data_IF_914924757670
#
_entry.id   IF_914924757670
#
_cell.length_a   1.000
_cell.length_b   1.000
_cell.length_c   1.000
_cell.angle_alpha   90.00
_cell.angle_beta   90.00
_cell.angle_gamma   90.00
#
_symmetry.space_group_name_H-M   'P 1'
#
loop_
_entity.id
_entity.type
_entity.pdbx_description
1 polymer ?
#
# COMPACT_ATOMS: atom_id res chain seq x y z
N UNK A 1 -35.79 16.03 46.44
CA UNK A 1 -36.05 15.77 44.86
C UNK A 1 -35.31 16.26 43.80
N UNK A 2 -35.42 17.98 43.87
CA UNK A 2 -34.68 18.47 42.82
C UNK A 2 -33.13 18.35 42.95
N UNK A 3 -32.70 18.33 44.20
CA UNK A 3 -31.20 18.20 44.49
C UNK A 3 -30.69 16.46 43.30
N UNK A 4 -31.69 15.61 43.59
CA UNK A 4 -31.03 14.60 43.12
C UNK A 4 -31.42 14.54 41.40
N UNK A 5 -31.68 15.10 41.19
CA UNK A 5 -32.44 15.34 39.26
C UNK A 5 -31.03 16.69 38.88
N UNK A 6 -30.57 17.02 39.59
CA UNK A 6 -29.46 17.96 39.38
C UNK A 6 -28.23 16.88 39.14
N UNK A 7 -28.53 16.51 39.83
CA UNK A 7 -26.82 15.43 40.17
C UNK A 7 -26.90 14.20 39.03
N UNK A 8 -27.78 13.52 39.09
CA UNK A 8 -28.01 12.71 37.61
C UNK A 8 -27.78 13.12 36.52
N UNK A 9 -28.68 14.65 36.73
CA UNK A 9 -28.27 15.24 35.27
C UNK A 9 -26.81 15.61 35.11
N UNK A 10 -26.23 16.12 35.71
CA UNK A 10 -24.72 16.30 35.56
C UNK A 10 -23.92 15.14 35.45
N UNK A 11 -23.96 14.36 35.96
CA UNK A 11 -23.70 12.95 35.11
C UNK A 11 -23.96 12.47 34.23
N UNK A 12 -24.72 12.33 34.20
CA UNK A 12 -25.45 12.17 32.61
C UNK A 12 -24.76 12.91 31.52
N UNK A 13 -24.64 14.26 31.97
CA UNK A 13 -23.91 15.36 30.86
C UNK A 13 -22.59 14.89 31.04
N UNK A 14 -21.64 14.50 32.07
CA UNK A 14 -20.21 14.09 32.24
C UNK A 14 -20.10 12.66 31.42
N UNK A 15 -20.84 12.04 31.22
CA UNK A 15 -20.87 10.46 30.85
C UNK A 15 -21.31 10.74 28.80
N UNK A 16 -22.00 11.80 29.04
CA UNK A 16 -22.16 11.91 27.34
C UNK A 16 -21.28 12.26 26.38
N UNK A 17 -20.01 12.62 26.82
CA UNK A 17 -19.06 12.25 25.74
C UNK A 17 -17.75 11.33 25.44
N UNK A 18 -18.58 10.31 26.49
CA UNK A 18 -17.99 9.19 26.21
C UNK A 18 -18.40 7.99 25.46
N UNK A 19 -19.76 8.37 24.89
CA UNK A 19 -20.57 7.60 23.74
C UNK A 19 -19.66 8.24 22.71
N UNK A 20 -19.47 9.06 22.25
CA UNK A 20 -19.00 9.62 21.40
C UNK A 20 -18.16 9.59 20.68
N UNK A 21 -16.71 8.85 22.17
CA UNK A 21 -15.57 8.21 21.53
C UNK A 21 -15.05 7.17 21.33
N UNK A 22 -16.36 6.48 21.13
CA UNK A 22 -16.38 4.65 20.72
C UNK A 22 -15.84 4.90 19.01
N UNK A 23 -14.40 4.00 18.84
CA UNK A 23 -14.01 4.28 17.67
C UNK A 23 -15.44 3.03 16.72
N UNK A 24 -15.68 3.40 15.81
CA UNK A 24 -16.64 2.74 14.90
C UNK A 24 -16.00 0.93 14.68
N UNK A 25 -16.89 0.28 14.34
CA UNK A 25 -16.41 -1.10 14.21
C UNK A 25 -15.67 -1.21 12.89
N UNK A 26 -15.30 -0.22 12.05
CA UNK A 26 -14.72 -0.01 10.57
C UNK A 26 -13.63 0.66 10.91
N UNK A 27 -13.49 1.66 11.91
CA UNK A 27 -12.42 2.14 11.99
C UNK A 27 -11.39 1.06 12.77
N UNK A 28 -12.21 0.19 13.90
CA UNK A 28 -11.43 -0.78 14.73
C UNK A 28 -11.01 -1.68 14.02
N UNK A 29 -11.67 -2.20 12.63
CA UNK A 29 -11.60 -3.27 11.30
C UNK A 29 -10.07 -2.60 10.97
N UNK A 30 -10.04 -1.42 10.52
CA UNK A 30 -8.89 -0.68 9.36
C UNK A 30 -7.78 -1.07 10.80
N UNK A 31 -8.36 -0.62 11.80
CA UNK A 31 -6.60 0.04 12.70
C UNK A 31 -6.17 -1.56 12.95
N UNK A 32 -6.78 -2.93 12.97
CA UNK A 32 -6.67 -4.23 13.26
C UNK A 32 -5.66 -4.25 11.59
N UNK A 33 -6.14 -4.07 10.76
CA UNK A 33 -5.94 -5.16 9.55
C UNK A 33 -4.02 -3.77 9.28
N UNK A 34 -4.16 -2.51 9.49
CA UNK A 34 -2.97 -1.69 9.32
C UNK A 34 -1.75 -2.27 10.39
N UNK A 35 -2.16 -2.77 11.93
CA UNK A 35 -1.18 -3.14 12.78
C UNK A 35 -0.96 -4.58 11.89
N UNK A 36 -1.70 -5.23 11.42
CA UNK A 36 -0.96 -6.78 11.03
C UNK A 36 -0.51 -6.31 9.63
N UNK A 37 -0.70 -5.72 8.89
CA UNK A 37 0.63 -5.08 7.84
C UNK A 37 1.58 -4.85 7.84
N UNK A 38 1.74 -3.73 9.46
CA UNK A 38 2.88 -3.03 9.58
C UNK A 38 3.93 -4.46 10.28
N UNK A 39 3.35 -5.13 11.48
CA UNK A 39 3.95 -6.15 11.67
C UNK A 39 4.66 -7.06 10.45
N UNK A 40 4.12 -7.31 9.61
CA UNK A 40 4.93 -7.85 8.63
C UNK A 40 5.92 -6.72 7.50
N UNK A 41 6.56 -5.86 7.64
CA UNK A 41 7.16 -4.78 7.65
C UNK A 41 7.23 -4.13 6.16
N UNK A 42 5.46 -4.07 6.02
CA UNK A 42 4.39 -3.25 5.04
C UNK A 42 4.52 -1.85 5.34
N UNK A 43 4.30 -0.28 4.81
CA UNK A 43 4.30 0.74 5.31
C UNK A 43 2.58 0.79 5.02
N UNK A 44 2.08 1.62 5.77
CA UNK A 44 0.80 2.20 5.27
C UNK A 44 1.12 3.92 4.87
N UNK A 45 0.76 4.06 3.89
CA UNK A 45 0.69 5.27 3.50
C UNK A 45 -0.78 6.37 3.03
N UNK A 46 -0.72 7.04 4.02
CA UNK A 46 -2.23 7.65 3.81
C UNK A 46 -2.57 8.83 3.04
N UNK A 47 -1.36 9.20 2.28
CA UNK A 47 -1.55 10.25 1.01
C UNK A 47 -1.88 9.41 0.17
N UNK A 48 -3.35 10.29 -0.39
CA UNK A 48 -3.88 9.90 -2.02
C UNK A 48 -2.66 9.17 -3.08
N UNK A 49 -3.34 8.59 -3.86
CA UNK A 49 -2.10 8.21 -4.94
C UNK A 49 -2.32 9.15 -5.88
N UNK A 50 -1.23 9.65 -6.98
CA UNK A 50 -0.85 10.51 -7.82
C UNK A 50 -2.21 10.16 -9.02
N UNK A 51 -3.29 10.27 -8.82
CA UNK A 51 -4.72 9.83 -9.48
C UNK A 51 -5.62 10.83 -9.56
N UNK A 52 -5.70 11.94 -10.17
CA UNK A 52 -6.79 13.11 -10.14
C UNK A 52 -7.91 12.52 -9.64
N UNK A 53 -8.71 11.99 -9.98
CA UNK A 53 -9.81 11.38 -9.47
C UNK A 53 -10.06 10.59 -8.41
N UNK A 54 -9.53 9.74 -7.95
CA UNK A 54 -9.04 9.02 -7.30
C UNK A 54 -9.90 8.95 -5.69
N UNK A 55 -11.09 7.85 -5.66
CA UNK A 55 -12.08 7.96 -4.38
C UNK A 55 -11.43 8.49 -3.06
N UNK A 56 -11.98 9.12 -2.08
CA UNK A 56 -11.49 9.28 -0.97
C UNK A 56 -11.53 8.21 -0.11
N UNK A 57 -10.66 8.03 0.85
CA UNK A 57 -10.08 7.10 1.64
C UNK A 57 -9.37 6.04 1.14
N UNK A 58 -8.88 6.06 -0.09
CA UNK A 58 -7.73 5.20 -0.63
C UNK A 58 -6.53 5.36 0.03
N UNK A 59 -6.13 4.24 0.31
CA UNK A 59 -4.70 4.00 1.63
C UNK A 59 -4.06 2.94 0.35
N UNK A 60 -2.55 3.44 0.70
CA UNK A 60 -1.49 2.38 -0.43
C UNK A 60 -0.83 1.58 1.12
N UNK A 61 -0.56 0.46 0.90
CA UNK A 61 -0.17 -0.46 1.25
C UNK A 61 1.42 -0.81 0.77
N UNK A 62 2.34 -0.21 0.96
CA UNK A 62 4.06 -0.40 0.70
C UNK A 62 4.72 -1.63 1.07
N UNK A 63 5.48 -2.51 -0.02
CA UNK A 63 6.27 -3.22 0.57
C UNK A 63 7.47 -2.84 0.09
N UNK A 64 8.33 -2.10 0.59
CA UNK A 64 9.75 -1.57 0.56
C UNK A 64 10.80 -2.61 -0.52
N UNK A 65 11.19 -2.09 -1.80
CA UNK A 65 12.36 -2.41 -2.13
C UNK A 65 13.80 -2.99 -1.32
N UNK A 66 14.60 -4.13 -1.40
CA UNK A 66 15.77 -4.17 -0.66
C UNK A 66 16.80 -2.88 -1.85
N UNK A 67 17.40 -2.52 -0.72
CA UNK A 67 18.44 -1.02 -1.27
C UNK A 67 18.84 -1.60 -2.51
N UNK A 68 19.58 -2.67 -3.05
CA UNK A 68 20.57 -3.70 -3.76
C UNK A 68 19.73 -3.53 -5.52
N UNK A 69 18.36 -3.67 -5.52
CA UNK A 69 18.10 -4.14 -6.21
C UNK A 69 17.01 -2.68 -7.43
N UNK A 70 17.19 -2.28 -8.18
CA UNK A 70 16.96 -1.62 -9.47
C UNK A 70 15.48 -2.23 -9.90
N UNK A 71 14.65 -1.86 -9.34
CA UNK A 71 13.14 -2.44 -9.56
C UNK A 71 12.31 -1.73 -10.90
N UNK A 72 11.95 -2.11 -12.18
CA UNK A 72 11.38 -1.05 -13.29
C UNK A 72 10.03 -0.69 -12.52
N UNK A 73 9.36 0.42 -12.54
CA UNK A 73 8.82 1.20 -12.44
C UNK A 73 7.45 1.16 -12.95
N UNK A 74 6.42 0.69 -13.01
CA UNK A 74 5.06 1.13 -13.61
C UNK A 74 3.97 1.33 -12.74
N UNK A 75 2.56 1.30 -13.22
CA UNK A 75 1.54 1.85 -12.90
C UNK A 75 0.62 0.51 -13.47
N UNK A 76 -0.52 0.19 -12.80
CA UNK A 76 -1.63 -0.87 -12.72
C UNK A 76 -2.59 -0.27 -11.90
N UNK A 77 -4.12 0.48 -13.24
CA UNK A 77 -5.26 1.64 -12.40
C UNK A 77 -5.86 0.10 -13.08
N UNK A 78 -7.35 -0.05 -11.96
CA UNK A 78 -8.61 -0.80 -12.08
C UNK A 78 -8.83 0.34 -13.69
N UNK A 79 -9.95 -0.82 -14.41
CA UNK A 79 -10.76 -0.68 -15.59
C UNK A 79 -11.50 0.64 -15.35
N UNK A 80 -12.62 0.52 -14.43
CA UNK A 80 -13.22 1.92 -14.00
C UNK A 80 -12.09 3.03 -13.97
N UNK A 81 -11.12 3.21 -13.50
CA UNK A 81 -10.58 4.44 -13.30
C UNK A 81 -9.80 4.70 -14.06
N UNK A 82 -9.37 3.82 -15.30
CA UNK A 82 -8.33 3.94 -16.56
C UNK A 82 -9.05 4.64 -17.88
N UNK A 83 -8.44 4.98 -18.62
CA UNK A 83 -8.86 5.32 -19.80
C UNK A 83 -8.89 3.93 -21.02
N UNK A 84 -10.00 3.69 -21.33
CA UNK A 84 -9.99 3.03 -22.92
C UNK A 84 -8.76 2.94 -23.42
N UNK A 85 -8.20 3.80 -23.98
CA UNK A 85 -7.02 3.85 -24.95
C UNK A 85 -5.71 3.42 -24.08
N UNK A 86 -5.90 3.18 -23.10
CA UNK A 86 -4.75 2.40 -22.45
C UNK A 86 -4.53 0.73 -22.60
N UNK A 87 -3.78 0.10 -22.82
CA UNK A 87 -3.49 -1.70 -22.92
C UNK A 87 -3.74 -1.83 -21.84
N UNK A 88 -4.55 -3.10 -21.89
CA UNK A 88 -4.96 -3.99 -21.15
C UNK A 88 -3.49 -5.13 -20.19
N UNK A 89 -3.48 -5.27 -19.22
CA UNK A 89 -2.29 -5.78 -18.72
C UNK A 89 -2.96 -7.04 -18.00
N UNK A 90 -4.07 -7.06 -17.12
CA UNK A 90 -4.33 -8.44 -16.77
C UNK A 90 -6.16 -8.11 -17.28
N UNK A 91 -7.21 -9.28 -17.02
CA UNK A 91 -8.92 -8.57 -16.54
C UNK A 91 -8.89 -7.72 -15.78
N UNK A 92 -9.09 -6.70 -15.77
CA UNK A 92 -9.92 -5.79 -15.20
C UNK A 92 -8.71 -4.62 -14.38
N UNK A 93 -7.45 -4.41 -14.92
CA UNK A 93 -6.58 -3.59 -15.19
C UNK A 93 -6.04 -3.55 -16.60
N UNK A 94 -5.78 -1.91 -16.17
CA UNK A 94 -4.64 -1.33 -16.99
C UNK A 94 -3.35 -0.97 -16.97
N UNK A 95 -2.72 -0.78 -17.74
CA UNK A 95 -1.33 0.16 -17.41
C UNK A 95 -1.66 0.92 -18.07
N UNK A 96 -0.76 2.38 -17.14
CA UNK A 96 -0.99 3.52 -17.18
C UNK A 96 0.23 4.08 -17.27
N UNK A 97 1.13 3.28 -16.70
CA UNK A 97 2.85 3.42 -16.83
C UNK A 97 3.65 1.88 -17.11
N UNK A 98 3.78 1.76 -17.97
CA UNK A 98 4.04 0.22 -18.65
C UNK A 98 5.34 0.49 -17.96
N UNK A 99 5.33 -1.33 -17.87
CA UNK A 99 6.84 -1.87 -17.09
C UNK A 99 7.59 -2.20 -18.47
N UNK A 100 8.68 -2.19 -18.28
CA UNK A 100 9.79 -3.17 -19.04
C UNK A 100 9.47 -4.51 -19.44
N UNK A 101 8.69 -5.45 -18.06
CA UNK A 101 8.37 -6.76 -17.53
C UNK A 101 6.96 -7.01 -18.44
N UNK A 102 6.73 -5.93 -19.36
CA UNK A 102 4.83 -6.02 -19.26
C UNK A 102 4.61 -7.53 -20.11
N UNK A 103 5.78 -7.82 -21.13
CA UNK A 103 5.20 -8.72 -21.90
C UNK A 103 6.42 -10.08 -21.41
N UNK A 104 6.94 -10.25 -20.06
CA UNK A 104 7.52 -10.89 -19.29
C UNK A 104 6.04 -12.19 -18.80
N UNK A 105 6.38 -13.20 -19.60
CA UNK A 105 4.87 -14.37 -18.86
C UNK A 105 4.83 -14.30 -17.19
N UNK A 106 6.20 -15.02 -16.51
CA UNK A 106 6.23 -15.01 -15.25
C UNK A 106 5.40 -14.02 -14.52
N UNK A 107 5.92 -12.60 -14.94
CA UNK A 107 4.90 -11.43 -14.72
C UNK A 107 3.75 -11.33 -15.00
N UNK A 108 2.96 -11.89 -16.33
CA UNK A 108 1.89 -11.42 -16.33
C UNK A 108 0.79 -12.10 -15.64
N UNK A 109 1.46 -13.89 -15.63
CA UNK A 109 1.14 -14.52 -14.83
C UNK A 109 0.78 -13.87 -13.50
N UNK A 110 1.67 -13.93 -12.68
CA UNK A 110 2.07 -13.39 -11.05
C UNK A 110 0.72 -12.47 -10.93
N UNK A 111 1.06 -10.95 -11.60
CA UNK A 111 0.25 -10.19 -11.89
C UNK A 111 -1.50 -10.66 -11.87
N UNK A 112 -1.93 -11.65 -13.05
CA UNK A 112 -3.42 -12.25 -12.93
C UNK A 112 -3.51 -12.66 -11.94
N UNK A 113 -2.81 -13.66 -10.71
CA UNK A 113 -3.06 -14.41 -9.70
C UNK A 113 -3.31 -13.26 -8.54
N UNK A 114 -2.35 -12.20 -8.50
CA UNK A 114 -2.74 -11.15 -7.23
C UNK A 114 -3.98 -10.52 -7.64
N UNK A 115 -4.03 -9.98 -9.14
CA UNK A 115 -5.22 -9.76 -8.86
C UNK A 115 -6.82 -9.81 -8.77
N UNK A 116 -7.07 -11.48 -8.72
CA UNK A 116 -7.95 -12.43 -9.03
C UNK A 116 -8.28 -11.97 -7.41
N UNK A 117 -7.12 -11.79 -6.49
CA UNK A 117 -7.59 -11.74 -5.32
C UNK A 117 -7.93 -10.48 -4.32
N UNK A 118 -7.79 -9.46 -5.20
CA UNK A 118 -7.46 -8.32 -4.68
C UNK A 118 -9.54 -7.98 -4.43
N UNK A 119 -9.88 -6.83 -3.58
CA UNK A 119 -10.89 -6.82 -3.56
C UNK A 119 -11.37 -5.95 -4.46
N UNK A 120 -12.58 -5.44 -4.43
CA UNK A 120 -13.40 -4.43 -5.66
C UNK A 120 -12.95 -2.68 -5.41
N UNK A 121 -12.48 -2.62 -4.20
CA UNK A 121 -11.76 -1.46 -4.12
C UNK A 121 -10.33 -1.21 -4.02
N UNK A 122 -10.01 -2.35 -4.83
CA UNK A 122 -8.28 -2.22 -5.23
C UNK A 122 -8.29 -1.30 -6.31
N UNK A 123 -7.58 0.11 -6.37
CA UNK A 123 -7.52 0.98 -7.25
C UNK A 123 -6.45 0.90 -8.12
N UNK A 124 -5.77 0.47 -7.44
CA UNK A 124 -3.81 0.71 -8.13
C UNK A 124 -2.94 0.00 -7.48
N UNK A 125 -2.45 -0.41 -8.43
CA UNK A 125 -0.93 -1.79 -8.09
C UNK A 125 -0.04 -0.25 -8.14
N UNK A 126 0.91 -0.11 -7.64
CA UNK A 126 2.39 1.24 -8.00
C UNK A 126 3.96 0.62 -7.83
N UNK A 127 4.69 0.32 -8.68
CA UNK A 127 5.77 -0.19 -8.52
C UNK A 127 6.50 1.19 -8.90
N UNK A 128 7.24 1.70 -7.70
CA UNK A 128 7.99 2.43 -7.43
C UNK A 128 9.53 2.53 -7.39
N UNK A 129 10.05 2.97 -6.97
CA UNK A 129 11.44 3.79 -6.56
C UNK A 129 11.81 3.11 -5.04
N UNK A 130 10.35 3.32 -4.16
CA UNK A 130 10.45 3.39 -3.04
C UNK A 130 9.93 1.87 -2.47
N UNK A 131 9.23 1.32 -3.44
CA UNK A 131 9.04 -0.34 -3.36
C UNK A 131 7.34 -0.28 -3.99
N UNK A 132 7.35 -1.81 -3.83
CA UNK A 132 5.73 -1.91 -4.31
C UNK A 132 4.34 -1.69 -3.88
N UNK A 133 3.65 -1.10 -3.91
CA UNK A 133 2.32 -0.47 -3.06
C UNK A 133 0.97 -0.80 -3.83
N UNK A 134 0.16 -1.35 -2.95
CA UNK A 134 -1.39 -1.66 -3.36
C UNK A 134 -2.36 -0.07 -2.94
N UNK A 135 -3.03 0.13 -3.79
CA UNK A 135 -3.94 1.34 -3.43
C UNK A 135 -5.27 0.80 -3.19
N UNK A 136 -5.89 0.91 -2.17
CA UNK A 136 -7.46 0.67 -1.72
C UNK A 136 -8.02 0.88 -0.79
N UNK A 137 -9.71 0.79 -0.38
CA UNK A 137 -10.59 1.59 0.26
C UNK A 137 -10.19 0.81 1.44
N UNK A 138 -9.61 -0.25 1.75
CA UNK A 138 -10.12 -1.13 3.18
C UNK A 138 -11.02 -1.73 3.45
N UNK A 139 -11.64 -2.02 2.26
CA UNK A 139 -12.90 -2.82 2.79
C UNK A 139 -13.15 -4.35 3.78
N UNK A 140 -11.64 -4.96 3.02
CA UNK A 140 -12.05 -6.77 3.95
C UNK A 140 -11.38 -6.17 5.40
N UNK A 141 -11.47 -7.29 6.05
CA UNK A 141 -10.18 -7.64 7.73
C UNK A 141 -9.37 -8.12 7.44
N UNK A 142 -8.78 -8.43 8.53
CA UNK A 142 -7.85 -9.07 8.98
C UNK A 142 -7.57 -10.76 7.72
N UNK A 143 -8.64 -11.44 8.24
CA UNK A 143 -8.70 -12.96 7.62
C UNK A 143 -8.66 -12.81 6.20
N UNK A 144 -9.61 -11.65 5.35
CA UNK A 144 -10.17 -12.03 4.28
C UNK A 144 -8.80 -11.02 3.55
N UNK A 145 -7.56 -10.40 4.29
CA UNK A 145 -6.54 -10.10 3.70
C UNK A 145 -5.32 -11.16 3.13
N UNK A 146 -5.53 -12.15 3.95
CA UNK A 146 -4.35 -13.64 3.90
C UNK A 146 -4.36 -14.14 2.15
N UNK A 147 -5.48 -14.01 1.56
CA UNK A 147 -5.04 -14.14 0.26
C UNK A 147 -3.95 -13.30 -1.09
N UNK A 148 -4.79 -12.27 -0.81
CA UNK A 148 -3.58 -10.80 -1.73
C UNK A 148 -2.51 -10.79 -1.28
N UNK A 149 -2.39 -10.70 0.58
CA UNK A 149 -0.92 -10.87 1.15
C UNK A 149 -0.06 -11.80 0.45
N UNK A 150 -0.30 -12.49 0.16
CA UNK A 150 0.15 -14.37 -0.14
C UNK A 150 0.65 -13.86 -1.57
N UNK A 151 -0.44 -13.81 -2.57
CA UNK A 151 0.09 -13.19 -3.92
C UNK A 151 0.99 -11.87 -4.00
N UNK A 152 0.47 -11.06 -3.57
CA UNK A 152 1.53 -9.82 -3.06
C UNK A 152 3.12 -9.75 -3.29
N UNK A 153 2.84 -10.64 -1.87
CA UNK A 153 4.75 -11.29 -1.62
C UNK A 153 5.44 -11.82 -2.74
N UNK A 154 4.54 -12.96 -3.24
CA UNK A 154 4.66 -13.84 -4.50
C UNK A 154 5.37 -12.56 -5.44
N UNK A 155 4.39 -11.98 -5.99
CA UNK A 155 4.65 -10.79 -7.22
C UNK A 155 5.88 -9.70 -6.76
N UNK A 156 6.43 -9.52 -5.43
CA UNK A 156 7.13 -8.58 -4.98
C UNK A 156 8.17 -9.20 -5.31
N UNK A 157 8.21 -10.19 -4.34
CA UNK A 157 9.34 -11.30 -4.41
C UNK A 157 10.15 -11.75 -6.37
N UNK A 158 8.87 -11.78 -6.46
CA UNK A 158 9.12 -12.27 -8.62
C UNK A 158 9.89 -11.19 -9.40
N UNK A 159 9.60 -9.89 -8.80
CA UNK A 159 9.70 -8.44 -9.63
C UNK A 159 11.50 -7.90 -8.69
N UNK A 160 11.39 -8.36 -7.57
CA UNK A 160 13.08 -8.26 -7.48
C UNK A 160 13.79 -9.53 -7.70
N UNK A 161 13.77 -10.79 -7.87
CA UNK A 161 14.39 -11.56 -9.19
C UNK A 161 14.78 -11.25 -10.55
N UNK A 162 13.90 -10.26 -11.19
CA UNK A 162 13.74 -10.13 -12.44
C UNK A 162 14.65 -8.59 -12.31
N UNK A 163 15.10 -7.84 -11.04
CA UNK A 163 15.49 -6.89 -11.26
C UNK A 163 16.51 -6.68 -11.47
N UNK A 164 17.74 -6.07 -12.35
CA UNK A 164 19.43 -6.30 -11.83
C UNK A 164 19.55 -5.86 -10.84
N UNK A 165 20.94 -5.61 -10.21
CA UNK A 165 21.51 -5.72 -8.93
C UNK A 165 22.34 -4.29 -9.62
N UNK A 166 21.91 -3.13 -8.26
CA UNK A 166 21.78 -1.76 -8.79
C UNK A 166 23.48 -1.52 -8.45
N UNK A 167 24.07 -1.25 -9.79
CA UNK A 167 25.78 -0.43 -9.56
C UNK A 167 25.81 0.88 -8.64
N UNK A 168 24.31 1.47 -8.40
CA UNK A 168 24.37 3.49 -7.56
C UNK A 168 25.20 3.00 -6.58
N UNK A 169 25.32 2.29 -5.85
CA UNK A 169 25.94 2.56 -4.77
C UNK A 169 26.93 2.10 -3.99
N UNK A 170 28.20 2.55 -4.69
CA UNK A 170 29.58 2.10 -4.38
C UNK A 170 29.89 3.48 -3.26
N UNK A 171 29.91 3.20 -1.68
CA UNK A 171 30.10 3.75 -1.24
C UNK A 171 31.99 4.35 -1.07
N UNK A 172 31.62 5.95 -1.23
CA UNK A 172 32.88 6.60 -1.72
C UNK A 172 33.34 6.27 -0.47
N UNK A 173 34.53 5.35 -0.95
CA UNK A 173 35.38 5.22 -0.20
C UNK A 173 36.76 6.38 0.25
N UNK A 174 36.03 7.07 1.67
CA UNK A 174 36.86 8.13 1.98
C UNK A 174 37.71 8.35 1.40
N UNK A 175 38.09 9.19 0.79
CA UNK A 175 39.51 10.38 0.94
C UNK A 175 40.29 10.07 2.07
N UNK A 176 41.41 9.44 1.74
CA UNK A 176 42.08 9.59 3.39
C UNK A 176 42.81 11.29 3.22
N UNK A 177 42.67 11.35 4.32
CA UNK A 177 43.17 12.97 4.90
C UNK A 177 44.76 12.75 4.41
N UNK A 178 45.28 13.73 3.40
CA UNK A 178 46.30 13.40 3.14
C UNK A 178 47.53 14.45 3.82
N UNK A 179 47.97 13.47 4.98
CA UNK A 179 49.28 14.08 6.18
C UNK A 179 49.99 15.38 5.51
N UNK A 180 50.23 16.47 5.74
CA UNK A 180 51.14 17.31 5.25
C UNK A 180 52.47 16.55 5.59
N UNK A 181 53.55 16.30 5.05
CA UNK A 181 54.79 16.15 5.00
C UNK A 181 55.61 17.07 5.26
N UNK A 182 56.18 16.66 6.26
CA UNK A 182 57.39 17.42 7.32
C UNK A 182 58.16 18.44 6.85
#
# INVERSE_FOLDING_TARGET
MTTALIIIFVVLAMLSPLTWLRPSKRETRTSLVRKSVIADGMRVDLKPPALSDAPKGIVGYRRPWPTERDVTPFILVQDEWASDALREAVPGYRWREESRLADDPDVAAALLRFTRTLPEDALMLESSLSGLTLWWGESLDVESCHDWRREFEALHALLIDKAPISHKRRPLVGTEPKMPDP
#
